data_IF_728157660428
#
_entry.id   IF_728157660428
#
_cell.length_a   1.000
_cell.length_b   1.000
_cell.length_c   1.000
_cell.angle_alpha   90.00
_cell.angle_beta   90.00
_cell.angle_gamma   90.00
#
_symmetry.space_group_name_H-M   'P 1'
#
loop_
_entity.id
_entity.type
_entity.pdbx_description
1 polymer ?
#
# COMPACT_ATOMS: atom_id res chain seq x y z
N UNK A 1 0.45 12.74 4.48
CA UNK A 1 0.10 13.56 2.83
C UNK A 1 -1.48 12.48 2.10
N UNK A 2 -2.30 13.27 1.70
CA UNK A 2 -3.99 12.43 1.21
C UNK A 2 -3.53 12.36 -0.12
N UNK A 3 -2.79 11.54 -0.75
CA UNK A 3 -2.76 10.66 -2.07
C UNK A 3 -3.22 9.63 -2.18
N UNK A 4 -3.47 8.79 -2.90
CA UNK A 4 -4.08 7.56 -2.92
C UNK A 4 -2.38 6.87 -2.85
N UNK A 5 -2.59 5.26 -3.12
CA UNK A 5 -1.14 4.73 -2.94
C UNK A 5 -0.89 4.66 -4.61
N UNK A 6 -1.75 4.91 -5.71
CA UNK A 6 -1.23 4.68 -6.97
C UNK A 6 -0.86 6.32 -7.26
N UNK A 7 -1.34 7.14 -7.10
CA UNK A 7 -0.64 8.67 -6.78
C UNK A 7 0.80 8.49 -6.46
N UNK A 8 0.97 8.05 -5.27
CA UNK A 8 2.23 7.78 -5.00
C UNK A 8 3.03 7.17 -5.52
N UNK A 9 2.70 5.68 -6.14
CA UNK A 9 3.62 5.02 -7.12
C UNK A 9 4.14 5.92 -8.44
N UNK A 10 2.83 6.77 -8.84
CA UNK A 10 2.95 7.62 -9.78
C UNK A 10 4.13 8.50 -9.40
N UNK A 11 4.30 9.69 -8.28
CA UNK A 11 5.33 9.83 -7.95
C UNK A 11 6.99 9.52 -7.96
N UNK A 12 6.55 8.36 -7.17
CA UNK A 12 7.78 7.17 -7.32
C UNK A 12 8.55 7.27 -8.70
N UNK A 13 7.66 6.91 -9.58
CA UNK A 13 7.97 6.31 -10.77
C UNK A 13 8.59 7.33 -11.55
N UNK A 14 8.06 9.04 -11.22
CA UNK A 14 8.43 10.12 -11.80
C UNK A 14 9.58 10.59 -11.50
N UNK A 15 10.20 10.41 -9.94
CA UNK A 15 11.65 10.52 -9.19
C UNK A 15 12.19 9.68 -10.25
N UNK A 16 12.21 8.65 -10.63
CA UNK A 16 13.32 8.05 -11.01
C UNK A 16 13.62 7.98 -13.04
N UNK A 17 12.23 8.75 -13.08
CA UNK A 17 12.44 9.19 -14.82
C UNK A 17 11.71 7.84 -15.30
N UNK A 18 11.08 7.29 -14.74
CA UNK A 18 10.73 6.01 -15.28
C UNK A 18 9.37 5.75 -16.18
N UNK A 19 9.39 5.33 -17.55
CA UNK A 19 8.09 4.78 -17.95
C UNK A 19 7.43 3.93 -17.44
N UNK A 20 5.88 4.25 -17.89
CA UNK A 20 5.17 2.81 -17.19
C UNK A 20 5.48 1.78 -17.99
N UNK A 21 6.00 1.22 -19.03
CA UNK A 21 6.68 0.12 -19.32
C UNK A 21 8.42 -0.38 -18.38
N UNK A 22 8.52 1.01 -18.58
CA UNK A 22 9.72 0.34 -17.12
C UNK A 22 9.37 0.09 -15.75
N UNK A 23 8.68 0.79 -15.40
CA UNK A 23 8.72 0.13 -14.03
C UNK A 23 7.85 -1.12 -14.26
N UNK A 24 6.83 -1.01 -15.02
CA UNK A 24 6.07 -2.49 -15.06
C UNK A 24 7.07 -3.76 -15.26
N UNK A 25 7.99 -3.67 -15.91
CA UNK A 25 8.95 -4.52 -16.46
C UNK A 25 9.55 -5.25 -15.30
N UNK A 26 9.71 -4.07 -14.15
CA UNK A 26 10.96 -4.11 -12.97
C UNK A 26 9.48 -5.11 -11.95
N UNK A 27 8.17 -4.84 -11.93
CA UNK A 27 7.28 -4.86 -11.00
C UNK A 27 6.53 -6.07 -11.64
N UNK A 28 6.77 -7.34 -13.11
CA UNK A 28 6.24 -7.98 -13.40
C UNK A 28 4.64 -7.75 -14.09
N UNK A 29 4.33 -6.66 -14.22
CA UNK A 29 2.77 -5.39 -14.59
C UNK A 29 3.29 -5.27 -16.15
N UNK A 30 1.78 -5.29 -16.81
CA UNK A 30 2.06 -4.83 -17.80
C UNK A 30 1.68 -3.29 -17.71
N UNK A 31 2.19 -2.69 -18.95
CA UNK A 31 2.27 -0.85 -19.06
C UNK A 31 0.31 -0.54 -18.42
N UNK A 32 -0.52 -0.85 -19.32
CA UNK A 32 -1.66 -1.05 -18.93
C UNK A 32 -2.23 -1.17 -17.45
N UNK A 33 -1.99 -2.48 -16.90
CA UNK A 33 -2.10 -2.44 -15.66
C UNK A 33 -1.72 -1.49 -14.82
N UNK A 34 -0.36 -1.50 -14.91
CA UNK A 34 0.18 0.14 -13.75
C UNK A 34 -0.55 1.20 -14.19
N UNK A 35 -0.97 1.52 -15.37
CA UNK A 35 -1.51 3.23 -15.23
C UNK A 35 -2.86 3.07 -15.04
N UNK A 36 -3.43 1.67 -14.69
CA UNK A 36 -4.65 1.68 -14.03
C UNK A 36 -4.21 2.14 -12.85
N UNK A 37 -3.57 1.41 -12.31
CA UNK A 37 -3.05 0.80 -10.71
C UNK A 37 -3.02 2.62 -10.22
N UNK A 38 -2.27 3.13 -10.89
CA UNK A 38 -1.33 4.68 -10.89
C UNK A 38 -2.99 5.20 -10.82
N UNK A 39 -4.11 5.58 -11.96
CA UNK A 39 -5.32 6.09 -11.48
C UNK A 39 -6.01 5.32 -11.39
N UNK A 40 -6.21 4.60 -9.95
CA UNK A 40 -7.00 3.89 -8.84
C UNK A 40 -8.39 3.07 -9.78
N UNK A 41 -7.91 2.82 -10.64
CA UNK A 41 -8.86 2.18 -11.31
C UNK A 41 -8.85 0.41 -10.85
N UNK A 42 -7.59 0.31 -10.44
CA UNK A 42 -7.19 -1.06 -10.41
C UNK A 42 -6.04 -0.65 -9.07
N UNK A 43 -6.37 -1.92 -7.93
CA UNK A 43 -5.91 -1.94 -6.34
C UNK A 43 -4.29 -2.65 -7.24
N UNK A 44 -3.20 -2.12 -6.21
CA UNK A 44 -2.20 -2.71 -6.30
C UNK A 44 -1.67 -4.15 -5.64
N UNK A 45 -1.26 -5.33 -5.78
CA UNK A 45 -1.30 -6.47 -4.94
C UNK A 45 -0.14 -6.13 -4.38
N UNK A 46 -0.61 -6.23 -3.25
CA UNK A 46 0.51 -6.10 -1.79
C UNK A 46 1.67 -7.10 -1.70
N UNK A 47 1.69 -8.06 -2.67
CA UNK A 47 2.81 -9.34 -2.55
C UNK A 47 3.94 -8.57 -3.74
N UNK A 48 3.65 -7.57 -4.08
CA UNK A 48 4.55 -6.51 -4.97
C UNK A 48 5.10 -5.22 -4.22
N UNK A 49 4.59 -5.60 -2.95
CA UNK A 49 5.35 -4.38 -2.36
C UNK A 49 7.20 -4.33 -1.73
N UNK A 50 7.21 -5.43 -1.36
CA UNK A 50 8.99 -6.21 -1.26
C UNK A 50 9.06 -5.94 -2.70
N UNK A 51 8.98 -5.93 -3.93
CA UNK A 51 9.68 -5.43 -4.90
C UNK A 51 9.59 -4.04 -5.23
N UNK A 52 8.59 -3.01 -4.74
CA UNK A 52 8.21 -2.42 -4.95
C UNK A 52 9.00 -1.56 -4.26
N UNK A 53 9.66 -1.41 -3.10
CA UNK A 53 10.34 -1.27 -2.01
C UNK A 53 11.79 -1.18 -2.52
N UNK A 54 12.38 -2.82 -3.11
CA UNK A 54 13.51 -2.75 -3.57
C UNK A 54 13.99 -1.66 -4.44
N UNK A 55 12.72 -1.58 -5.81
CA UNK A 55 12.94 -0.97 -6.84
C UNK A 55 13.32 0.52 -6.97
N UNK A 56 12.67 0.91 -5.45
CA UNK A 56 12.59 2.56 -5.13
C UNK A 56 13.76 2.61 -3.76
N UNK A 57 14.43 1.51 -3.34
CA UNK A 57 15.43 1.36 -2.55
C UNK A 57 14.68 2.06 -1.07
N UNK A 58 13.24 1.84 -0.60
CA UNK A 58 12.40 2.63 0.66
C UNK A 58 12.41 1.09 1.55
N UNK A 59 12.41 1.64 2.76
CA UNK A 59 12.24 0.93 4.28
C UNK A 59 10.67 0.35 4.02
N UNK A 60 10.82 -1.52 3.44
CA UNK A 60 9.63 -1.98 3.76
C UNK A 60 8.57 -1.80 4.31
N UNK A 61 8.77 -1.40 5.67
CA UNK A 61 7.93 -1.03 6.65
C UNK A 61 7.63 0.27 6.32
N UNK A 62 8.09 1.38 6.22
CA UNK A 62 7.65 2.73 5.57
C UNK A 62 6.03 2.56 4.70
N UNK A 63 6.40 1.88 3.59
CA UNK A 63 5.95 1.39 2.52
C UNK A 63 4.62 0.61 2.81
N UNK A 64 4.70 -0.60 3.87
CA UNK A 64 3.78 -0.91 4.39
C UNK A 64 2.56 0.16 5.29
N UNK A 65 3.07 1.28 5.67
CA UNK A 65 2.31 2.13 6.28
C UNK A 65 1.42 2.88 5.49
N UNK A 66 2.32 3.01 3.94
CA UNK A 66 1.54 4.23 3.25
C UNK A 66 0.44 2.99 2.71
N UNK A 67 0.98 1.58 2.00
CA UNK A 67 -0.10 0.81 1.59
C UNK A 67 -1.21 0.73 2.63
N UNK A 68 -0.87 0.02 3.44
CA UNK A 68 -1.83 -0.60 4.88
C UNK A 68 -2.76 0.74 5.26
N UNK A 69 -2.42 2.02 5.79
CA UNK A 69 -3.01 2.63 6.04
C UNK A 69 -4.19 3.42 5.20
N UNK A 70 -3.74 3.53 3.73
CA UNK A 70 -4.86 3.89 2.56
C UNK A 70 -5.93 3.18 2.41
N UNK A 71 -5.65 1.72 2.28
CA UNK A 71 -6.42 0.61 2.46
C UNK A 71 -7.47 0.18 3.60
N UNK A 72 -6.99 1.02 5.00
CA UNK A 72 -8.22 0.96 5.96
C UNK A 72 -8.90 2.11 5.71
N UNK A 73 -8.18 2.93 5.31
CA UNK A 73 -9.26 4.30 5.47
C UNK A 73 -10.31 4.50 4.21
N UNK A 74 -9.39 3.69 2.89
CA UNK A 74 -10.42 3.44 1.99
C UNK A 74 -11.67 2.58 2.40
N UNK A 75 -11.42 1.34 2.78
CA UNK A 75 -12.15 0.74 3.80
C UNK A 75 -13.44 0.89 4.81
N UNK A 76 -12.47 2.00 5.69
CA UNK A 76 -13.87 2.58 6.72
C UNK A 76 -14.64 3.69 5.96
N UNK A 77 -13.79 4.45 5.11
CA UNK A 77 -14.74 5.62 4.13
C UNK A 77 -15.80 4.55 2.96
N UNK A 78 -15.39 3.87 2.75
CA UNK A 78 -16.78 2.94 1.66
C UNK A 78 -17.65 2.14 2.59
N UNK A 79 -17.65 1.96 3.77
CA UNK A 79 -18.53 1.51 4.94
C UNK A 79 -18.79 2.33 6.44
N UNK A 80 -18.60 4.02 5.40
CA UNK A 80 -19.35 4.49 7.19
C UNK A 80 -19.31 4.53 8.16
N UNK A 81 -17.97 3.58 8.42
CA UNK A 81 -17.22 3.59 9.56
C UNK A 81 -17.14 4.44 10.47
N UNK A 82 -17.48 4.82 11.91
CA UNK A 82 -17.02 5.97 12.69
C UNK A 82 -15.25 5.57 12.84
N UNK A 83 -14.89 6.92 13.20
CA UNK A 83 -13.48 6.75 13.64
C UNK A 83 -13.54 6.04 15.22
N UNK A 84 -13.52 5.46 15.89
CA UNK A 84 -14.10 4.33 16.79
C UNK A 84 -13.42 3.07 16.71
N UNK A 85 -13.87 3.21 15.21
CA UNK A 85 -12.61 1.54 14.57
C UNK A 85 -11.80 1.84 14.57
N UNK A 86 -10.80 2.26 14.41
CA UNK A 86 -9.31 2.39 14.60
C UNK A 86 -8.99 2.33 16.22
N UNK A 87 -9.77 2.56 17.23
CA UNK A 87 -9.19 2.62 18.35
C UNK A 87 -9.19 1.21 18.70
N UNK A 88 -10.63 0.87 18.52
CA UNK A 88 -11.25 -1.02 18.76
C UNK A 88 -10.03 -2.13 18.09
N UNK A 89 -9.88 -1.17 16.61
CA UNK A 89 -8.78 -2.18 16.14
C UNK A 89 -7.34 -1.76 16.69
N UNK A 90 -6.63 -0.93 17.20
CA UNK A 90 -5.46 -1.20 18.12
C UNK A 90 -5.45 -1.76 19.00
N UNK A 91 -7.02 -2.17 19.96
CA UNK A 91 -6.66 -2.65 21.04
C UNK A 91 -6.62 -4.56 20.42
N UNK A 92 -7.65 -4.14 19.55
CA UNK A 92 -7.54 -5.99 19.68
C UNK A 92 -6.02 -6.38 18.79
N UNK A 93 -5.38 -4.90 17.86
CA UNK A 93 -4.20 -5.61 17.56
C UNK A 93 -2.59 -5.79 18.53
N UNK A 94 -2.97 -5.45 19.95
CA UNK A 94 -2.37 -5.87 20.96
C UNK A 94 -2.79 -7.02 21.16
N UNK A 95 -4.18 -7.33 21.37
CA UNK A 95 -4.58 -8.60 21.94
C UNK A 95 -3.89 -9.82 20.72
N UNK A 96 -3.85 -9.37 19.64
CA UNK A 96 -3.41 -10.50 18.33
C UNK A 96 -1.65 -10.65 18.62
N UNK A 97 -1.12 -9.57 19.16
CA UNK A 97 0.04 -9.60 19.11
C UNK A 97 0.74 -10.49 20.64
N UNK A 98 -0.18 -10.03 21.35
CA UNK A 98 -0.13 -10.86 22.80
C UNK A 98 -0.12 -12.63 22.69
N UNK A 99 -1.03 -12.88 21.71
CA UNK A 99 -1.66 -14.23 21.30
C UNK A 99 -0.24 -14.99 20.42
N UNK A 100 0.36 -13.93 19.72
CA UNK A 100 1.54 -14.83 18.95
C UNK A 100 2.58 -15.28 19.84
N UNK A 101 3.02 -13.96 20.71
CA UNK A 101 3.61 -14.30 21.60
C UNK A 101 3.96 -15.71 22.84
N UNK A 102 2.12 -15.59 23.26
CA UNK A 102 1.90 -16.77 24.11
C UNK A 102 2.41 -17.95 23.08
N UNK A 103 2.09 -18.40 21.85
CA UNK A 103 2.11 -19.26 21.04
C UNK A 103 3.20 -19.78 20.69
N UNK A 104 4.28 -18.81 20.81
CA UNK A 104 5.58 -19.00 20.01
C UNK A 104 6.38 -19.40 21.69
#
# INVERSE_FOLDING_TARGET
>A
MNISFGEYIRKLRGSKGLTLTQLGAKLNLDSANLSKIENGIREFDEKRLLKLAEVFELDLNDLKTEFFSHEFAKKMYQNNCSQKVLQVAEQKLKYLRAIELIKA
#
